data_IF_842986016434
#
_entry.id   IF_842986016434
#
_cell.length_a   1.000
_cell.length_b   1.000
_cell.length_c   1.000
_cell.angle_alpha   90.00
_cell.angle_beta   90.00
_cell.angle_gamma   90.00
#
_symmetry.space_group_name_H-M   'P 1'
#
loop_
_entity.id
_entity.type
_entity.pdbx_description
1 polymer ?
#
# COMPACT_ATOMS: atom_id res chain seq x y z
N UNK A 1 -37.07 -6.45 7.97
CA UNK A 1 -37.21 -4.61 7.05
C UNK A 1 -36.33 -4.29 7.67
N UNK A 2 -35.04 -4.05 7.36
CA UNK A 2 -33.57 -3.34 7.68
C UNK A 2 -33.99 -1.73 6.17
N UNK A 3 -34.23 -0.47 6.66
CA UNK A 3 -34.46 0.20 5.99
C UNK A 3 -32.94 0.72 5.81
N UNK A 4 -33.00 0.38 4.30
CA UNK A 4 -31.32 0.71 3.28
C UNK A 4 -31.39 2.22 3.32
N UNK A 5 -30.43 2.90 4.32
CA UNK A 5 -30.08 4.05 4.22
C UNK A 5 -29.19 4.18 2.67
N UNK A 6 -30.44 4.93 2.27
CA UNK A 6 -30.20 5.41 0.76
C UNK A 6 -28.85 6.43 1.55
N UNK A 7 -27.16 5.95 0.95
CA UNK A 7 -26.17 6.40 0.96
C UNK A 7 -26.70 7.92 0.01
N UNK A 8 -26.25 9.00 0.05
CA UNK A 8 -25.91 10.31 -0.91
C UNK A 8 -25.30 9.41 -2.19
N UNK A 9 -25.42 9.82 -2.86
CA UNK A 9 -25.50 9.35 -4.54
C UNK A 9 -23.69 10.75 -4.13
N UNK A 10 -22.43 9.42 -4.98
CA UNK A 10 -21.58 9.48 -4.87
C UNK A 10 -21.06 10.56 -6.40
N UNK A 11 -20.99 11.69 -6.33
CA UNK A 11 -20.50 12.54 -7.03
C UNK A 11 -19.00 13.02 -7.29
N UNK A 12 -18.60 12.26 -8.41
CA UNK A 12 -16.69 12.13 -7.80
C UNK A 12 -16.21 12.72 -9.26
N UNK A 13 -15.45 14.29 -8.90
CA UNK A 13 -14.86 14.87 -9.70
C UNK A 13 -13.62 14.29 -9.92
N UNK A 14 -12.89 14.43 -11.50
CA UNK A 14 -11.13 14.14 -11.68
C UNK A 14 -10.65 14.61 -12.03
N UNK A 15 -9.00 14.99 -11.84
CA UNK A 15 -7.97 15.73 -12.51
C UNK A 15 -7.08 14.29 -12.50
N UNK A 16 -6.35 14.49 -13.61
CA UNK A 16 -4.89 14.00 -13.30
C UNK A 16 -3.90 15.21 -13.88
N UNK A 17 -3.14 14.90 -12.69
CA UNK A 17 -1.98 15.59 -12.43
C UNK A 17 -0.51 15.46 -13.69
N UNK A 18 0.04 15.90 -14.14
CA UNK A 18 1.13 15.63 -15.40
C UNK A 18 2.51 16.49 -15.41
N UNK A 19 3.39 15.93 -15.95
CA UNK A 19 4.60 17.14 -15.97
C UNK A 19 4.35 17.62 -17.63
N UNK A 20 4.99 18.33 -18.62
CA UNK A 20 4.65 18.89 -19.77
C UNK A 20 5.12 18.34 -20.61
N UNK A 21 6.40 17.45 -20.57
CA UNK A 21 6.82 15.97 -20.99
C UNK A 21 5.93 14.73 -21.04
N UNK A 22 4.76 14.66 -20.47
CA UNK A 22 4.37 13.70 -20.44
C UNK A 22 2.82 14.09 -20.66
N UNK A 23 2.11 15.42 -20.85
CA UNK A 23 1.08 15.15 -21.25
C UNK A 23 -0.03 14.57 -22.08
N UNK A 24 0.83 14.38 -23.28
CA UNK A 24 0.63 13.30 -24.47
C UNK A 24 -0.05 12.24 -23.55
N UNK A 25 0.50 11.22 -22.63
CA UNK A 25 0.21 10.24 -21.39
C UNK A 25 -1.06 10.50 -20.93
N UNK A 26 -1.21 11.88 -20.16
CA UNK A 26 -2.12 12.27 -19.41
C UNK A 26 -3.78 12.56 -20.20
N UNK A 27 -3.25 12.90 -21.33
CA UNK A 27 -4.14 13.05 -22.29
C UNK A 27 -4.98 11.25 -22.78
N UNK A 28 -4.09 10.59 -23.37
CA UNK A 28 -4.25 9.19 -23.57
C UNK A 28 -5.12 8.82 -22.25
N UNK A 29 -4.79 8.93 -20.95
CA UNK A 29 -5.66 8.49 -19.30
C UNK A 29 -6.19 9.04 -19.57
N UNK A 30 -6.65 10.18 -19.81
CA UNK A 30 -8.04 11.36 -19.46
C UNK A 30 -9.20 10.75 -21.00
N UNK A 31 -8.57 10.20 -22.39
CA UNK A 31 -9.49 9.74 -23.42
C UNK A 31 -9.97 8.12 -22.90
N UNK A 32 -9.23 7.39 -21.90
CA UNK A 32 -9.21 6.17 -21.43
C UNK A 32 -10.31 6.34 -20.31
N UNK A 33 -11.32 7.24 -19.82
CA UNK A 33 -11.91 7.56 -18.24
C UNK A 33 -12.95 8.11 -18.93
N UNK A 34 -13.76 8.30 -20.04
CA UNK A 34 -14.41 9.46 -20.61
C UNK A 34 -15.55 9.54 -19.48
N UNK A 35 -16.48 8.38 -18.74
CA UNK A 35 -17.15 8.76 -18.03
C UNK A 35 -16.43 9.62 -16.74
N UNK A 36 -15.49 9.70 -16.25
CA UNK A 36 -14.62 10.52 -15.08
C UNK A 36 -14.64 11.74 -15.63
N UNK A 37 -14.36 11.88 -16.99
CA UNK A 37 -14.30 13.53 -17.70
C UNK A 37 -12.93 14.15 -16.85
N UNK A 38 -12.09 13.71 -16.84
CA UNK A 38 -10.80 14.52 -16.20
C UNK A 38 -10.15 15.31 -16.29
N UNK A 39 -10.11 16.48 -15.28
CA UNK A 39 -9.26 17.68 -15.68
C UNK A 39 -7.43 17.14 -16.07
N UNK A 40 -6.80 17.56 -17.30
CA UNK A 40 -5.79 17.84 -17.08
C UNK A 40 -4.87 18.56 -16.78
N UNK A 41 -4.03 19.00 -15.80
CA UNK A 41 -3.66 19.66 -15.09
C UNK A 41 -1.94 19.31 -14.94
N UNK A 42 -1.39 20.65 -15.92
CA UNK A 42 0.42 20.35 -16.59
C UNK A 42 0.95 21.06 -15.65
N UNK A 43 1.97 20.76 -15.05
CA UNK A 43 2.58 21.18 -13.91
C UNK A 43 3.45 22.20 -15.06
N UNK A 44 3.62 23.62 -14.14
CA UNK A 44 3.80 24.86 -15.27
C UNK A 44 4.90 25.79 -13.95
N UNK A 45 5.28 24.96 -12.96
CA UNK A 45 6.26 25.41 -12.29
C UNK A 45 7.61 25.29 -12.42
N UNK A 46 8.62 25.97 -11.52
CA UNK A 46 9.97 25.79 -11.87
C UNK A 46 10.82 24.38 -11.56
N UNK A 47 11.48 24.05 -12.71
CA UNK A 47 12.13 22.65 -12.38
C UNK A 47 12.87 22.75 -10.59
N UNK A 48 12.61 21.62 -10.36
CA UNK A 48 13.15 21.41 -9.37
C UNK A 48 13.16 21.59 -8.04
N UNK A 49 11.13 22.14 -7.58
CA UNK A 49 10.45 22.80 -6.57
C UNK A 49 10.13 21.65 -6.05
N UNK A 50 9.99 20.18 -6.73
CA UNK A 50 9.30 19.02 -6.52
C UNK A 50 8.11 19.08 -6.97
N UNK A 51 6.78 18.44 -6.98
CA UNK A 51 5.38 18.38 -7.43
C UNK A 51 4.03 19.27 -7.05
N UNK A 52 4.52 19.48 -5.34
CA UNK A 52 3.62 20.00 -4.27
C UNK A 52 2.23 21.20 -5.49
N UNK A 53 3.42 22.13 -5.76
CA UNK A 53 2.34 23.36 -6.16
C UNK A 53 1.51 22.39 -7.61
N UNK A 54 2.16 21.60 -8.54
CA UNK A 54 0.88 20.76 -9.52
C UNK A 54 -0.13 20.10 -8.57
N UNK A 55 0.19 19.82 -7.39
CA UNK A 55 -0.90 18.62 -6.79
C UNK A 55 -1.47 19.55 -6.20
N UNK A 56 -1.26 20.91 -5.96
CA UNK A 56 -2.12 21.49 -5.23
C UNK A 56 -3.27 21.70 -5.58
N UNK A 57 -2.90 22.62 -7.07
CA UNK A 57 -3.36 23.18 -8.25
C UNK A 57 -4.69 21.48 -8.89
N UNK A 58 -4.21 20.86 -8.61
CA UNK A 58 -4.91 18.98 -9.27
C UNK A 58 -5.75 19.08 -8.33
N UNK A 59 -5.69 19.72 -6.88
CA UNK A 59 -6.72 19.42 -6.15
C UNK A 59 -7.74 20.51 -5.80
N UNK A 60 -7.16 21.65 -6.39
CA UNK A 60 -7.88 23.08 -6.07
C UNK A 60 -8.92 22.85 -7.56
N UNK A 61 -8.54 21.75 -8.41
CA UNK A 61 -10.02 21.77 -9.60
C UNK A 61 -10.88 20.82 -9.41
N UNK A 62 -11.18 20.50 -8.33
CA UNK A 62 -12.66 19.92 -7.77
C UNK A 62 -13.71 20.53 -8.05
N UNK A 63 -14.70 19.29 -8.83
CA UNK A 63 -16.10 20.27 -9.00
C UNK A 63 -17.02 21.07 -8.11
N UNK A 64 -17.29 21.93 -8.38
CA UNK A 64 -18.59 22.86 -7.29
C UNK A 64 -19.86 21.74 -6.91
N UNK A 65 -20.39 20.65 -7.46
CA UNK A 65 -21.18 20.03 -6.87
C UNK A 65 -20.56 18.66 -6.83
N UNK A 66 -18.97 18.17 -6.50
CA UNK A 66 -18.34 17.35 -6.39
C UNK A 66 -18.88 16.64 -4.79
N UNK A 67 -19.12 15.05 -4.57
CA UNK A 67 -18.92 15.21 -3.26
C UNK A 67 -17.77 14.81 -3.03
N UNK A 68 -16.74 14.30 -4.09
CA UNK A 68 -15.66 13.78 -3.74
C UNK A 68 -14.67 13.94 -4.74
N UNK A 69 -13.42 13.50 -4.91
CA UNK A 69 -12.40 14.29 -5.87
C UNK A 69 -11.35 13.18 -5.74
N UNK A 70 -10.93 12.83 -7.00
CA UNK A 70 -9.80 11.98 -7.23
C UNK A 70 -8.74 12.77 -8.44
N UNK A 71 -7.83 12.84 -7.45
CA UNK A 71 -6.16 13.22 -8.41
C UNK A 71 -5.93 11.56 -8.81
N UNK A 72 -5.21 11.74 -10.00
CA UNK A 72 -4.52 10.61 -10.75
C UNK A 72 -3.04 11.44 -11.38
N UNK A 73 -1.79 10.48 -10.94
CA UNK A 73 -0.43 10.64 -11.39
C UNK A 73 -0.92 10.41 -13.49
N UNK A 74 0.09 10.92 -13.93
CA UNK A 74 -0.22 10.38 -15.33
C UNK A 74 0.19 9.07 -15.65
N UNK A 75 1.32 8.66 -15.01
CA UNK A 75 1.97 7.14 -15.11
C UNK A 75 1.03 5.94 -14.50
N UNK A 76 -0.65 6.20 -13.97
CA UNK A 76 -0.85 4.99 -13.85
C UNK A 76 -1.84 4.15 -15.16
N UNK A 77 -2.18 2.90 -14.57
CA UNK A 77 -2.83 2.04 -15.68
C UNK A 77 -4.14 1.97 -14.61
N UNK A 78 -5.45 2.03 -14.95
CA UNK A 78 -6.54 1.75 -14.78
C UNK A 78 -6.74 0.05 -14.68
N UNK A 79 -7.38 -0.69 -13.47
CA UNK A 79 -7.70 -2.04 -14.19
C UNK A 79 -9.45 -2.17 -14.74
N UNK A 80 -10.07 -3.06 -15.10
CA UNK A 80 -11.00 -3.31 -15.57
C UNK A 80 -12.22 -2.57 -14.88
N UNK A 81 -12.94 -1.84 -15.79
CA UNK A 81 -13.92 -1.59 -14.47
C UNK A 81 -14.06 -0.52 -13.99
N UNK A 82 -12.73 0.30 -13.90
CA UNK A 82 -12.06 1.09 -12.98
C UNK A 82 -13.16 2.43 -12.03
N UNK A 83 -13.76 2.83 -12.97
CA UNK A 83 -14.95 3.95 -12.60
C UNK A 83 -16.05 3.46 -11.34
N UNK A 84 -16.71 2.47 -12.40
CA UNK A 84 -17.45 1.73 -10.96
C UNK A 84 -17.22 1.05 -10.09
N UNK A 85 -15.68 0.74 -10.25
CA UNK A 85 -14.83 0.20 -9.13
C UNK A 85 -14.82 1.35 -7.74
N UNK A 86 -14.08 2.69 -8.63
CA UNK A 86 -13.96 3.78 -7.61
C UNK A 86 -15.21 4.17 -6.85
N UNK A 87 -16.27 4.42 -7.55
CA UNK A 87 -17.54 4.54 -7.21
C UNK A 87 -18.07 3.59 -5.94
N UNK A 88 -17.79 2.77 -6.33
CA UNK A 88 -18.00 1.80 -4.97
C UNK A 88 -17.44 2.15 -3.89
N UNK A 89 -16.23 1.68 -3.92
CA UNK A 89 -15.47 2.18 -2.84
C UNK A 89 -15.17 3.01 -2.32
N UNK A 90 -16.07 4.04 -2.61
CA UNK A 90 -15.92 6.00 -2.23
C UNK A 90 -17.16 5.65 -1.61
N UNK A 91 -18.14 4.41 -1.54
CA UNK A 91 -19.46 4.71 -1.12
C UNK A 91 -19.40 3.82 -0.07
N UNK A 92 -18.75 3.47 -0.12
CA UNK A 92 -18.05 2.35 1.28
C UNK A 92 -17.78 2.81 2.20
N UNK A 93 -16.35 4.01 1.77
CA UNK A 93 -15.78 5.05 2.85
C UNK A 93 -15.73 5.73 2.41
N UNK A 94 -17.00 6.68 2.67
CA UNK A 94 -17.15 8.24 2.26
C UNK A 94 -16.30 9.31 3.47
N UNK A 95 -15.94 8.99 4.62
CA UNK A 95 -15.25 9.87 5.27
C UNK A 95 -14.09 9.81 4.58
N UNK A 96 -13.73 8.77 4.45
CA UNK A 96 -11.54 8.40 4.42
C UNK A 96 -11.00 8.91 3.21
N UNK A 97 -9.73 8.85 3.23
CA UNK A 97 -8.52 9.20 1.95
C UNK A 97 -8.88 7.82 1.42
N UNK A 98 -8.29 7.64 0.31
CA UNK A 98 -8.63 6.16 -1.00
C UNK A 98 -7.61 6.54 -1.66
N UNK A 99 -6.77 5.67 -1.24
CA UNK A 99 -5.30 5.22 -1.99
C UNK A 99 -5.69 3.99 -2.73
N UNK A 100 -5.94 4.42 -4.04
CA UNK A 100 -5.87 3.03 -5.10
C UNK A 100 -5.40 2.32 -5.34
N UNK A 101 -3.67 2.87 -5.23
CA UNK A 101 -2.56 1.79 -5.10
C UNK A 101 -1.72 2.22 -4.16
N UNK A 102 -0.66 0.84 -3.97
CA UNK A 102 0.29 0.97 -3.20
C UNK A 102 1.53 -0.24 -3.87
N UNK A 103 2.61 0.46 -3.44
CA UNK A 103 3.78 -0.35 -4.46
C UNK A 103 4.50 -1.41 -3.33
N UNK A 104 4.58 -2.28 -3.95
CA UNK A 104 4.91 -3.42 -3.41
C UNK A 104 5.90 -3.55 -2.23
N UNK A 105 6.96 -2.75 -2.31
CA UNK A 105 7.92 -2.37 -1.26
C UNK A 105 7.56 -1.41 -0.18
N UNK A 106 6.52 -0.99 -0.08
CA UNK A 106 5.90 0.29 1.26
C UNK A 106 5.51 -0.73 2.38
N UNK A 107 5.35 -0.08 3.27
CA UNK A 107 5.02 -0.53 4.45
C UNK A 107 3.48 -1.08 4.29
N UNK A 108 3.00 -0.66 4.12
CA UNK A 108 1.31 -0.39 3.56
C UNK A 108 0.93 -1.69 2.63
N UNK A 109 2.40 -2.11 2.15
CA UNK A 109 2.05 -3.48 0.99
C UNK A 109 1.95 -4.45 2.14
N UNK A 110 2.66 -4.37 3.48
CA UNK A 110 2.72 -5.59 4.12
C UNK A 110 0.96 -6.02 4.74
N UNK A 111 0.26 -4.96 4.93
CA UNK A 111 -1.21 -5.02 5.64
C UNK A 111 -2.03 -5.51 4.48
N UNK A 112 -1.82 -4.68 3.03
CA UNK A 112 -2.36 -5.14 1.78
C UNK A 112 -2.24 -6.40 1.56
N UNK A 113 -1.03 -7.43 1.86
CA UNK A 113 -1.15 -8.74 1.93
C UNK A 113 -1.81 -9.57 2.90
N UNK A 114 -2.16 -8.91 4.36
CA UNK A 114 -3.06 -9.40 5.34
C UNK A 114 -4.20 -8.97 4.48
N UNK A 115 -5.13 -8.01 4.06
CA UNK A 115 -6.27 -7.69 3.65
C UNK A 115 -6.15 -9.05 2.27
N UNK A 116 -5.37 -8.92 1.17
CA UNK A 116 -5.84 -9.78 0.59
C UNK A 116 -5.88 -11.80 0.95
N UNK A 117 -4.88 -11.77 1.71
CA UNK A 117 -5.16 -12.97 2.60
C UNK A 117 -6.40 -13.53 3.39
N UNK A 118 -6.79 -12.04 3.93
CA UNK A 118 -8.41 -12.24 4.93
C UNK A 118 -9.76 -12.33 3.84
N UNK A 119 -8.74 -11.87 2.15
CA UNK A 119 -9.87 -11.33 1.09
C UNK A 119 -10.72 -10.38 1.58
N UNK A 120 -10.21 -8.94 2.54
CA UNK A 120 -10.54 -7.91 2.77
C UNK A 120 -10.38 -6.91 1.58
N UNK A 121 -11.46 -6.22 1.40
CA UNK A 121 -11.01 -4.62 -0.22
C UNK A 121 -10.28 -3.48 0.91
N UNK A 122 -9.58 -3.93 2.10
CA UNK A 122 -9.13 -2.32 2.68
C UNK A 122 -7.63 -3.21 3.37
N UNK A 123 -6.74 -1.86 3.39
CA UNK A 123 -5.84 -1.97 4.51
C UNK A 123 -5.14 -0.65 4.62
N UNK A 124 -4.83 -0.52 5.64
CA UNK A 124 -4.51 1.11 6.21
C UNK A 124 -3.37 1.36 5.49
N UNK A 125 -3.19 2.91 5.35
CA UNK A 125 -1.57 3.38 4.85
C UNK A 125 -1.12 3.85 6.04
N UNK A 126 0.24 3.29 6.38
CA UNK A 126 0.95 3.43 7.17
C UNK A 126 2.26 3.37 6.90
N UNK A 127 2.51 4.21 6.18
CA UNK A 127 4.11 4.88 5.49
C UNK A 127 4.41 6.16 5.78
N UNK A 128 5.28 6.58 5.67
CA UNK A 128 6.15 7.96 5.68
C UNK A 128 5.51 8.96 4.66
N UNK A 129 4.57 8.47 4.12
CA UNK A 129 3.94 9.32 2.45
C UNK A 129 2.90 8.70 1.98
N UNK A 130 1.87 9.39 1.38
CA UNK A 130 0.52 9.16 1.08
C UNK A 130 0.58 8.14 -0.38
N UNK A 131 0.37 7.06 -0.54
CA UNK A 131 0.59 6.49 -2.17
C UNK A 131 -0.79 7.65 -2.76
N UNK A 132 0.00 8.60 -3.90
CA UNK A 132 -1.12 9.80 -4.14
C UNK A 132 -1.01 9.39 -6.04
N UNK A 133 -0.46 7.83 -6.11
CA UNK A 133 -0.63 7.72 -7.85
C UNK A 133 -2.58 7.94 -8.26
N UNK A 134 -3.06 7.17 -7.27
CA UNK A 134 -4.73 7.72 -7.23
C UNK A 134 -5.11 7.65 -5.92
N UNK A 135 -5.48 8.82 -5.83
CA UNK A 135 -6.10 9.41 -4.46
C UNK A 135 -7.57 9.95 -4.20
N UNK A 136 -8.37 9.64 -3.81
CA UNK A 136 -9.92 9.99 -3.16
C UNK A 136 -9.77 10.75 -2.03
N UNK A 137 -10.00 11.78 -2.33
CA UNK A 137 -10.62 12.76 -0.70
C UNK A 137 -11.78 12.92 -0.98
N UNK A 138 -12.81 13.16 0.42
CA UNK A 138 -14.06 14.17 0.53
C UNK A 138 -13.60 15.38 -0.29
N UNK A 139 -14.36 16.32 -0.56
CA UNK A 139 -14.32 17.49 -1.43
C UNK A 139 -13.82 18.19 -0.31
N UNK A 140 -14.53 18.35 1.16
CA UNK A 140 -14.04 19.42 2.30
C UNK A 140 -12.73 19.29 2.34
N UNK A 141 -11.72 17.97 2.28
CA UNK A 141 -10.54 17.87 2.29
C UNK A 141 -9.74 18.24 1.38
N UNK A 142 -10.31 17.75 0.39
CA UNK A 142 -9.51 18.47 -1.20
C UNK A 142 -9.69 19.81 -1.62
N UNK A 143 -10.36 20.57 -0.95
CA UNK A 143 -10.26 21.78 -0.47
C UNK A 143 -9.45 22.75 0.13
N UNK A 144 -9.63 21.90 1.16
CA UNK A 144 -8.68 22.38 2.44
C UNK A 144 -7.24 22.49 2.15
N UNK A 145 -6.87 21.31 1.66
CA UNK A 145 -5.81 20.57 1.05
C UNK A 145 -5.31 21.64 0.13
N UNK A 146 -5.41 22.19 -0.86
CA UNK A 146 -5.52 22.77 -1.98
C UNK A 146 -5.27 24.17 -1.56
N UNK A 147 -5.63 24.92 -0.28
CA UNK A 147 -5.54 26.18 0.06
C UNK A 147 -4.34 25.94 0.87
N UNK A 148 -3.26 25.01 1.65
CA UNK A 148 -2.35 24.97 2.01
C UNK A 148 -1.16 25.36 1.61
N UNK A 149 -0.47 26.27 2.13
CA UNK A 149 0.72 26.67 1.50
C UNK A 149 1.90 25.92 0.73
N UNK A 150 2.12 26.08 -0.19
CA UNK A 150 3.13 25.87 -1.38
C UNK A 150 4.60 25.68 -0.58
N UNK A 151 5.09 24.58 -0.11
CA UNK A 151 6.38 25.15 0.75
C UNK A 151 7.57 24.16 -0.13
N UNK A 152 7.10 24.07 -1.42
CA UNK A 152 7.94 22.85 -2.33
C UNK A 152 7.41 21.66 -1.60
N UNK A 153 8.44 20.97 -2.44
CA UNK A 153 8.76 19.42 -2.06
C UNK A 153 7.81 18.10 -3.11
N UNK A 154 7.73 17.15 -2.15
CA UNK A 154 6.97 15.93 -2.89
C UNK A 154 5.12 15.87 -2.25
N UNK A 155 4.43 15.68 -3.19
CA UNK A 155 3.29 16.22 -2.79
C UNK A 155 2.55 14.84 -1.75
N UNK A 156 3.07 13.62 -1.94
CA UNK A 156 2.87 12.29 -0.74
C UNK A 156 3.36 12.93 0.76
N UNK A 157 4.29 13.41 0.91
CA UNK A 157 4.60 14.25 1.99
C UNK A 157 3.84 15.17 2.44
N UNK A 158 3.22 15.63 1.67
CA UNK A 158 2.53 17.17 2.47
C UNK A 158 1.26 16.07 2.74
N UNK A 159 0.55 15.68 2.04
CA UNK A 159 -0.72 15.37 1.75
C UNK A 159 -0.58 14.26 3.53
N UNK A 160 0.30 13.18 3.47
CA UNK A 160 0.00 12.31 4.49
C UNK A 160 -0.01 12.96 5.63
N UNK A 161 1.13 14.50 6.17
CA UNK A 161 1.13 15.43 7.25
C UNK A 161 -0.70 16.05 7.16
N UNK A 162 -1.40 16.67 5.98
CA UNK A 162 -2.29 17.07 6.12
C UNK A 162 -3.43 15.69 6.62
N UNK A 163 -3.40 14.68 6.17
CA UNK A 163 -4.34 13.63 6.89
C UNK A 163 -3.90 13.44 8.63
N UNK A 164 -2.86 13.40 8.56
CA UNK A 164 -2.54 12.68 10.40
C UNK A 164 -3.06 14.27 10.96
N UNK A 165 -2.82 15.03 10.83
CA UNK A 165 -3.01 16.60 11.02
C UNK A 165 -4.50 16.54 11.79
N UNK A 166 -4.96 16.33 10.54
CA UNK A 166 -6.87 16.36 10.92
C UNK A 166 -7.63 14.87 10.75
N UNK A 167 -6.81 13.56 11.43
CA UNK A 167 -7.35 12.59 11.49
C UNK A 167 -7.77 12.42 10.48
N UNK A 168 -7.62 12.07 9.35
CA UNK A 168 -8.55 11.41 8.35
C UNK A 168 -7.66 10.05 8.23
N UNK A 169 -8.32 9.11 8.19
CA UNK A 169 -7.70 7.87 7.86
C UNK A 169 -7.44 7.44 5.67
N UNK A 170 -6.17 6.95 6.26
CA UNK A 170 -6.13 6.66 4.55
C UNK A 170 -6.31 4.95 4.14
N UNK A 171 -6.94 4.58 3.78
CA UNK A 171 -7.06 3.27 3.24
C UNK A 171 -6.66 3.11 1.75
N UNK A 172 -6.51 1.79 1.57
CA UNK A 172 -5.08 1.38 0.12
C UNK A 172 -6.45 0.24 -0.25
N UNK A 173 -7.03 -0.02 -1.36
CA UNK A 173 -8.27 -0.70 -1.78
C UNK A 173 -7.20 -1.93 -1.77
N UNK A 174 -8.26 -3.04 -1.85
CA UNK A 174 -6.87 -4.48 -2.19
C UNK A 174 -8.04 -5.42 -2.78
N UNK A 175 -7.69 -5.51 -3.91
CA UNK A 175 -7.17 -5.30 -4.88
C UNK A 175 -6.46 -4.07 -4.82
N UNK A 176 -5.56 -3.20 -5.38
CA UNK A 176 -5.29 -2.12 -6.24
C UNK A 176 -6.25 -1.87 -7.22
N UNK A 177 -6.86 -0.74 -8.01
CA UNK A 177 -7.46 -0.67 -8.58
C UNK A 177 -6.43 0.59 -9.73
N UNK A 178 -5.52 0.73 -9.44
CA UNK A 178 -4.31 0.94 -10.11
C UNK A 178 -3.34 0.33 -10.08
N UNK A 179 -2.43 -0.04 -11.21
CA UNK A 179 -0.89 -0.16 -11.67
C UNK A 179 -0.15 0.81 -11.72
N UNK A 180 0.98 0.95 -11.57
CA UNK A 180 2.28 2.03 -12.33
C UNK A 180 2.68 1.42 -13.23
N UNK A 181 2.67 2.14 -14.19
CA UNK A 181 3.72 2.16 -15.83
C UNK A 181 4.77 2.70 -15.41
N UNK A 182 5.51 1.62 -15.23
CA UNK A 182 7.74 1.56 -14.53
C UNK A 182 8.32 1.73 -15.94
N UNK A 183 8.08 3.38 -16.12
CA UNK A 183 8.95 3.82 -16.68
C UNK A 183 10.17 4.86 -16.42
N UNK A 184 11.00 4.95 -17.01
CA UNK A 184 12.30 5.97 -16.23
C UNK A 184 11.37 7.35 -15.20
N UNK A 185 11.83 7.95 -14.19
CA UNK A 185 10.99 8.59 -13.30
C UNK A 185 11.67 9.79 -13.74
N UNK A 186 10.83 10.93 -13.72
CA UNK A 186 11.50 12.45 -14.06
C UNK A 186 12.04 12.55 -13.44
N UNK A 187 11.87 12.67 -11.57
CA UNK A 187 12.04 12.96 -10.78
C UNK A 187 13.48 12.47 -9.61
N UNK A 188 14.38 11.94 -11.17
CA UNK A 188 15.14 10.93 -10.57
C UNK A 188 15.03 9.98 -9.42
N UNK A 189 13.79 9.32 -9.50
CA UNK A 189 13.35 8.16 -8.67
C UNK A 189 14.46 6.45 -9.53
N UNK A 190 14.72 6.70 -10.27
CA UNK A 190 15.07 5.87 -10.77
C UNK A 190 15.78 4.21 -10.09
N UNK A 191 16.72 5.52 -8.89
CA UNK A 191 17.62 4.70 -8.31
C UNK A 191 16.51 3.25 -7.13
N UNK A 192 15.38 3.50 -7.00
CA UNK A 192 14.35 2.88 -6.49
C UNK A 192 13.76 1.84 -6.88
N UNK A 193 14.41 1.35 -7.98
CA UNK A 193 13.87 0.09 -8.82
C UNK A 193 12.40 0.28 -9.21
N UNK A 194 12.22 -1.13 -9.86
CA UNK A 194 10.39 -0.93 -10.11
C UNK A 194 9.59 -1.12 -8.71
N UNK A 195 8.13 0.23 -9.08
CA UNK A 195 7.54 0.50 -7.97
C UNK A 195 5.89 -0.16 -8.60
N UNK A 196 5.86 -1.46 -8.72
CA UNK A 196 4.73 -2.19 -9.10
C UNK A 196 3.42 -2.05 -8.06
N UNK A 197 2.33 -2.42 -7.98
CA UNK A 197 1.42 -2.75 -7.20
C UNK A 197 1.80 -4.36 -6.62
N UNK A 198 1.80 -3.90 -5.36
CA UNK A 198 1.52 -5.20 -3.96
C UNK A 198 0.17 -6.18 -4.45
N UNK A 199 -0.76 -5.58 -5.41
CA UNK A 199 -2.14 -6.90 -5.48
C UNK A 199 -2.52 -6.03 -6.23
N UNK A 200 -2.43 -5.92 -8.32
CA UNK A 200 -3.05 -5.20 -8.94
C UNK A 200 -4.45 -6.20 -9.41
N UNK A 201 -5.50 -5.85 -9.15
CA UNK A 201 -6.71 -6.36 -9.33
C UNK A 201 -6.95 -6.78 -11.05
N UNK A 202 -6.62 -8.51 -10.76
CA UNK A 202 -7.32 -8.66 -11.89
C UNK A 202 -8.72 -8.83 -13.08
N UNK A 203 -9.09 -8.75 -14.48
CA UNK A 203 -9.87 -8.64 -15.05
C UNK A 203 -10.91 -9.63 -14.23
N UNK A 204 -11.97 -8.77 -14.77
CA UNK A 204 -13.32 -9.33 -14.08
C UNK A 204 -13.42 -9.09 -12.42
N UNK A 205 -12.04 -8.26 -11.23
CA UNK A 205 -12.36 -8.16 -10.67
C UNK A 205 -13.75 -7.29 -9.68
N UNK A 206 -14.34 -8.18 -8.73
CA UNK A 206 -15.07 -7.80 -7.91
C UNK A 206 -15.61 -7.42 -6.43
N UNK A 207 -14.31 -6.95 -5.94
CA UNK A 207 -14.21 -6.54 -4.91
C UNK A 207 -15.75 -6.36 -4.08
N UNK A 208 -15.73 -7.25 -2.82
CA UNK A 208 -17.10 -6.60 -1.88
C UNK A 208 -16.25 -5.52 -0.98
N UNK A 209 -16.25 -4.29 -1.01
CA UNK A 209 -15.80 -2.82 -0.22
C UNK A 209 -16.77 -2.96 1.03
N UNK A 210 -17.56 -3.82 1.63
CA UNK A 210 -18.15 -4.06 2.57
C UNK A 210 -17.09 -5.05 3.71
N UNK A 211 -15.99 -4.77 3.89
CA UNK A 211 -15.42 -5.56 4.62
C UNK A 211 -13.89 -5.04 6.03
N UNK A 212 -14.07 -5.46 6.72
CA UNK A 212 -13.01 -4.88 7.63
C UNK A 212 -11.69 -4.03 6.74
N UNK A 213 -10.86 -3.66 8.10
CA UNK A 213 -9.11 -3.14 7.35
C UNK A 213 -8.27 -3.71 8.05
N UNK A 214 -7.29 -4.41 7.52
CA UNK A 214 -5.61 -4.73 8.04
C UNK A 214 -5.45 -3.66 8.75
N UNK A 215 -4.81 -4.30 9.34
CA UNK A 215 -3.90 -3.23 10.20
C UNK A 215 -4.99 -2.37 11.58
N UNK A 216 -6.48 -2.55 11.65
CA UNK A 216 -7.11 -1.75 12.87
C UNK A 216 -6.36 -2.03 13.91
N UNK A 217 -6.34 -0.87 14.84
CA UNK A 217 -6.13 -1.06 16.39
C UNK A 217 -4.51 -1.23 16.18
N UNK A 218 -3.61 -2.13 15.32
CA UNK A 218 -2.01 -1.80 15.31
C UNK A 218 -1.22 -0.61 15.34
N UNK A 219 -0.31 -0.93 16.20
CA UNK A 219 1.07 0.13 16.58
C UNK A 219 1.88 -0.32 16.32
N UNK A 220 2.11 -1.53 15.81
CA UNK A 220 3.65 -1.78 15.63
C UNK A 220 3.55 -2.84 14.04
N UNK A 221 4.76 -2.56 13.13
CA UNK A 221 4.12 -3.07 12.09
C UNK A 221 5.85 -3.91 11.83
N UNK A 222 5.79 -5.32 11.63
CA UNK A 222 6.95 -5.58 11.33
C UNK A 222 7.48 -5.77 9.46
N UNK A 223 8.42 -4.91 8.95
CA UNK A 223 8.46 -4.50 7.69
C UNK A 223 9.94 -4.89 7.93
N UNK A 224 10.31 -5.14 6.19
CA UNK A 224 11.41 -5.57 5.73
C UNK A 224 12.15 -4.26 4.75
N UNK A 225 12.70 -2.68 4.96
CA UNK A 225 13.17 -2.17 4.05
C UNK A 225 13.73 -2.75 3.15
N UNK A 226 13.17 -2.15 1.55
CA UNK A 226 13.75 -2.25 0.34
C UNK A 226 15.44 -1.57 0.11
N UNK A 227 15.11 -0.69 1.21
CA UNK A 227 16.85 -0.14 1.32
C UNK A 227 17.78 -0.75 2.37
N UNK A 228 17.84 -1.49 3.41
CA UNK A 228 18.15 -2.32 4.07
C UNK A 228 17.63 -3.84 4.24
N UNK A 229 17.08 -4.32 3.62
CA UNK A 229 17.08 -5.83 3.87
C UNK A 229 16.91 -6.66 5.11
N UNK A 230 16.60 -6.36 5.93
CA UNK A 230 16.68 -6.80 7.49
C UNK A 230 15.45 -6.59 7.82
N UNK A 231 14.97 -7.62 9.11
CA UNK A 231 13.88 -7.71 9.87
C UNK A 231 14.00 -5.81 10.65
N UNK A 232 12.64 -5.28 10.74
CA UNK A 232 13.19 -4.33 11.66
C UNK A 232 10.92 -3.82 12.40
N UNK A 233 11.29 -3.55 13.08
CA UNK A 233 9.40 -3.00 13.99
C UNK A 233 9.64 -1.42 13.83
N UNK A 234 7.96 -1.18 13.05
CA UNK A 234 7.92 0.13 12.69
C UNK A 234 6.52 0.65 13.61
N UNK A 235 6.88 1.70 14.31
CA UNK A 235 5.58 2.45 14.54
C UNK A 235 4.76 2.82 13.52
N UNK A 236 3.17 2.51 13.53
CA UNK A 236 1.73 2.80 12.86
C UNK A 236 0.74 2.86 13.40
N UNK A 237 1.31 2.96 15.09
CA UNK A 237 0.17 4.00 15.44
C UNK A 237 -0.59 5.33 15.28
N UNK A 238 -1.03 5.78 15.98
CA UNK A 238 -1.90 7.33 15.74
C UNK A 238 -0.64 8.39 15.80
N UNK A 239 0.34 8.22 16.74
CA UNK A 239 1.09 9.32 17.03
C UNK A 239 1.40 9.84 15.89
N UNK A 240 1.35 10.66 15.47
CA UNK A 240 2.08 11.25 13.98
C UNK A 240 3.71 11.47 14.12
N UNK A 241 3.82 11.73 15.53
CA UNK A 241 5.15 12.28 15.72
C UNK A 241 6.54 11.00 16.08
N UNK A 242 5.58 10.02 16.26
CA UNK A 242 6.50 8.32 15.77
C UNK A 242 6.71 8.01 14.89
N UNK A 243 6.57 8.58 13.95
CA UNK A 243 6.68 7.94 12.49
C UNK A 243 8.27 8.22 11.82
N UNK A 244 9.39 7.61 11.41
CA UNK A 244 10.24 7.19 11.51
C UNK A 244 10.66 6.42 10.42
N UNK A 245 11.78 6.93 9.49
CA UNK A 245 12.16 6.20 8.21
C UNK A 245 13.22 4.57 8.72
N UNK A 246 13.46 4.99 10.07
CA UNK A 246 14.56 3.87 10.63
C UNK A 246 13.38 2.88 11.44
N UNK A 247 13.32 2.03 11.45
CA UNK A 247 12.52 0.93 12.66
C UNK A 247 13.53 0.42 13.55
N UNK A 248 12.48 -0.21 14.60
CA UNK A 248 13.57 -1.13 15.56
C UNK A 248 13.98 -2.49 15.29
N UNK A 249 15.30 -3.03 15.58
CA UNK A 249 16.20 -4.42 15.20
C UNK A 249 14.72 -5.20 15.34
N UNK A 250 14.69 -6.30 14.38
CA UNK A 250 13.51 -7.46 13.92
C UNK A 250 13.75 -8.23 15.68
N UNK A 251 14.73 -8.39 16.34
CA UNK A 251 14.32 -9.39 17.69
C UNK A 251 14.13 -8.40 18.81
N UNK A 252 13.83 -7.32 18.76
CA UNK A 252 14.13 -6.48 19.88
C UNK A 252 11.93 -6.40 19.98
N UNK A 253 11.29 -6.95 19.26
CA UNK A 253 9.59 -7.04 19.78
C UNK A 253 9.14 -8.23 19.16
N UNK A 254 10.17 -9.39 19.32
CA UNK A 254 9.85 -10.61 19.06
C UNK A 254 9.48 -11.16 20.67
N UNK A 255 8.57 -12.46 21.11
CA UNK A 255 7.73 -12.50 22.46
C UNK A 255 8.99 -13.54 22.82
N UNK A 256 9.18 -14.37 23.76
CA UNK A 256 10.20 -15.19 24.17
C UNK A 256 9.23 -16.70 23.39
N UNK A 257 9.79 -17.64 23.38
CA UNK A 257 9.77 -18.51 22.26
C UNK A 257 9.60 -18.42 20.69
N UNK A 258 9.90 -16.95 20.60
CA UNK A 258 9.64 -16.51 19.07
C UNK A 258 11.02 -15.95 19.10
N UNK A 259 12.13 -15.94 19.20
CA UNK A 259 13.24 -14.94 19.47
C UNK A 259 13.53 -16.08 17.85
N UNK A 260 14.42 -15.50 16.60
CA UNK A 260 15.32 -15.72 15.63
C UNK A 260 16.00 -17.10 16.21
N UNK A 261 16.96 -17.02 17.18
CA UNK A 261 17.21 -18.43 17.78
C UNK A 261 15.93 -19.51 17.91
N UNK A 262 15.32 -19.17 17.79
CA UNK A 262 13.96 -20.34 18.47
C UNK A 262 13.46 -20.67 17.06
N UNK A 263 13.57 -19.75 15.90
CA UNK A 263 13.16 -19.87 14.73
C UNK A 263 13.96 -20.47 13.06
N UNK A 264 14.98 -20.63 13.74
CA UNK A 264 15.75 -20.95 12.96
C UNK A 264 15.75 -22.63 12.44
N UNK A 265 15.18 -23.37 13.13
CA UNK A 265 14.94 -24.94 12.54
C UNK A 265 13.63 -24.68 11.67
N UNK A 266 12.32 -23.94 12.35
CA UNK A 266 11.30 -23.87 11.00
C UNK A 266 11.66 -23.01 9.99
N UNK A 267 12.48 -22.45 9.63
CA UNK A 267 13.22 -21.20 8.80
C UNK A 267 13.44 -22.20 7.49
N UNK A 268 14.19 -22.87 7.79
CA UNK A 268 15.17 -23.97 7.50
C UNK A 268 14.22 -25.44 6.53
N UNK A 269 13.08 -25.42 7.40
CA UNK A 269 11.94 -26.44 6.97
C UNK A 269 11.18 -25.39 6.06
N UNK A 270 10.76 -24.45 6.16
CA UNK A 270 9.96 -24.20 5.17
C UNK A 270 10.66 -23.54 3.64
N UNK A 271 12.11 -23.28 4.42
CA UNK A 271 12.81 -22.92 2.73
C UNK A 271 13.06 -23.88 2.03
N UNK A 272 14.10 -25.79 2.27
CA UNK A 272 13.50 -26.75 1.86
C UNK A 272 11.98 -26.96 1.28
N UNK A 273 11.19 -26.85 1.83
CA UNK A 273 9.78 -27.41 1.30
C UNK A 273 9.79 -26.09 -0.19
N UNK A 274 10.35 -24.82 -0.03
CA UNK A 274 9.94 -24.10 -1.77
C UNK A 274 10.57 -25.00 -2.66
N UNK A 275 11.59 -25.67 -2.54
CA UNK A 275 11.55 -26.88 -3.39
C UNK A 275 12.98 -26.07 -3.98
N UNK A 276 13.26 -24.42 -4.25
CA UNK A 276 13.90 -23.61 -5.31
C UNK A 276 14.89 -23.15 -4.72
N UNK A 277 15.93 -23.05 -5.65
CA UNK A 277 17.40 -22.38 -5.07
C UNK A 277 17.42 -21.12 -4.72
N UNK A 278 17.18 -20.49 -3.65
CA UNK A 278 16.55 -19.28 -3.48
C UNK A 278 18.12 -18.76 -2.71
N UNK A 279 19.12 -19.89 -2.10
CA UNK A 279 19.95 -19.37 -1.31
C UNK A 279 21.08 -19.52 -2.34
N UNK A 280 20.84 -20.15 -3.54
CA UNK A 280 22.18 -19.20 -5.12
C UNK A 280 22.21 -17.62 -5.03
N UNK A 281 21.22 -17.42 -5.02
CA UNK A 281 20.76 -15.69 -5.46
C UNK A 281 21.00 -14.72 -4.08
N UNK A 282 20.44 -15.40 -3.29
CA UNK A 282 20.16 -14.80 -1.69
C UNK A 282 20.87 -15.57 -0.78
N UNK A 283 21.35 -14.49 0.29
CA UNK A 283 22.19 -15.08 1.31
C UNK A 283 21.10 -16.07 2.41
N UNK A 284 21.64 -17.32 3.00
CA UNK A 284 20.42 -17.78 3.96
C UNK A 284 19.82 -16.48 4.87
N UNK A 285 21.62 -15.96 5.36
CA UNK A 285 20.93 -15.11 6.68
C UNK A 285 19.41 -13.70 5.86
N UNK A 286 19.93 -13.16 4.82
CA UNK A 286 18.95 -12.46 4.29
C UNK A 286 17.39 -12.85 4.18
N UNK A 287 18.01 -14.15 3.56
CA UNK A 287 16.50 -15.34 3.68
C UNK A 287 15.69 -15.28 4.81
N UNK A 288 16.38 -15.18 6.06
CA UNK A 288 16.06 -15.76 6.81
C UNK A 288 15.39 -14.49 7.62
N UNK A 289 15.93 -12.72 7.69
CA UNK A 289 15.72 -11.70 7.62
C UNK A 289 13.95 -11.79 7.06
N UNK A 290 13.78 -11.76 5.79
CA UNK A 290 13.02 -11.98 4.72
C UNK A 290 11.73 -12.69 5.51
N UNK A 291 12.05 -13.79 5.76
CA UNK A 291 10.82 -15.09 6.22
C UNK A 291 10.66 -14.64 7.88
N UNK A 292 11.52 -13.95 8.73
CA UNK A 292 11.21 -13.29 10.04
C UNK A 292 10.01 -12.18 10.04
N UNK A 293 9.84 -11.31 8.67
CA UNK A 293 9.26 -10.10 9.04
C UNK A 293 7.57 -10.84 8.50
N UNK A 294 7.19 -11.65 7.71
CA UNK A 294 6.79 -12.32 7.49
C UNK A 294 5.65 -13.38 8.75
N UNK A 295 6.80 -14.07 9.38
CA UNK A 295 6.46 -14.33 10.54
C UNK A 295 6.04 -13.74 11.68
N UNK A 296 6.60 -12.92 11.74
CA UNK A 296 6.04 -11.47 12.49
C UNK A 296 4.99 -10.95 12.44
N UNK A 297 4.65 -10.57 10.98
CA UNK A 297 3.34 -10.25 10.61
C UNK A 297 2.11 -10.89 10.96
N UNK A 298 2.26 -12.67 11.08
CA UNK A 298 1.54 -13.52 11.34
C UNK A 298 1.35 -13.26 12.80
N UNK A 299 2.28 -13.23 13.83
CA UNK A 299 2.05 -12.91 15.02
C UNK A 299 1.49 -11.98 15.64
N UNK A 300 1.26 -10.37 14.61
CA UNK A 300 0.62 -9.51 14.24
C UNK A 300 -0.81 -9.47 14.64
N UNK A 301 -1.29 -10.37 13.88
CA UNK A 301 -2.99 -10.48 13.38
C UNK A 301 -3.53 -10.96 14.73
N UNK A 302 -4.54 -9.85 14.68
CA UNK A 302 -5.56 -9.66 16.31
C UNK A 302 -6.22 -10.97 16.40
N UNK A 303 -6.29 -11.98 15.13
CA UNK A 303 -7.40 -13.26 15.73
C UNK A 303 -6.91 -14.40 14.63
N UNK A 304 -7.05 -15.30 14.90
CA UNK A 304 -6.42 -16.15 14.13
C UNK A 304 -6.84 -16.40 13.15
N UNK A 305 -6.49 -16.88 11.91
CA UNK A 305 -6.40 -17.10 10.29
C UNK A 305 -7.59 -18.25 10.33
N UNK A 306 -8.62 -17.48 9.28
CA UNK A 306 -9.14 -19.00 9.12
C UNK A 306 -8.58 -19.50 7.14
N UNK A 307 -8.73 -20.85 7.67
CA UNK A 307 -8.29 -21.18 6.42
C UNK A 307 -8.60 -20.54 4.75
N UNK A 308 -8.41 -19.69 4.01
CA UNK A 308 -8.39 -19.48 2.84
C UNK A 308 -7.58 -18.93 1.99
N UNK A 309 -6.76 -19.94 1.28
CA UNK A 309 -6.06 -18.99 0.58
C UNK A 309 -6.84 -19.16 -0.81
N UNK A 310 -6.27 -18.03 -1.69
CA UNK A 310 -7.14 -18.07 -2.97
C UNK A 310 -5.69 -16.63 -3.86
N UNK A 311 -6.19 -17.10 -5.04
CA UNK A 311 -5.47 -16.32 -6.08
C UNK A 311 -5.14 -15.07 -5.89
N UNK A 312 -5.72 -14.16 -5.03
CA UNK A 312 -5.20 -12.92 -4.82
C UNK A 312 -4.54 -12.79 -3.60
N UNK A 313 -4.35 -13.71 -2.72
CA UNK A 313 -3.50 -14.13 -1.65
C UNK A 313 -1.92 -14.55 -2.08
N UNK A 314 -1.93 -15.42 -3.07
CA UNK A 314 -1.18 -16.02 -3.62
C UNK A 314 -0.06 -14.95 -4.81
N UNK A 315 -0.92 -13.80 -5.44
CA UNK A 315 -0.39 -12.79 -5.89
C UNK A 315 -0.05 -11.72 -4.95
N UNK A 316 -0.55 -11.17 -4.69
CA UNK A 316 -0.12 -10.24 -3.09
C UNK A 316 1.08 -10.86 -2.45
N UNK A 317 1.33 -12.03 -2.00
CA UNK A 317 2.53 -12.78 -1.28
C UNK A 317 3.66 -12.50 -1.87
N UNK A 318 3.77 -13.27 -3.21
CA UNK A 318 4.17 -13.33 -4.89
C UNK A 318 5.35 -11.65 -5.23
N UNK A 319 4.49 -10.69 -4.58
CA UNK A 319 5.51 -9.46 -4.56
C UNK A 319 5.98 -8.78 -3.79
N UNK A 320 6.43 -9.77 -2.24
CA UNK A 320 7.30 -9.52 -1.38
C UNK A 320 8.44 -9.61 -1.36
N UNK A 321 8.51 -10.53 -1.69
CA UNK A 321 10.09 -10.63 -2.32
C UNK A 321 10.93 -9.39 -3.72
N UNK A 322 9.85 -9.19 -4.65
CA UNK A 322 10.04 -8.09 -5.83
C UNK A 322 10.39 -7.17 -4.93
N UNK A 323 9.51 -6.52 -4.15
CA UNK A 323 9.34 -5.23 -3.66
C UNK A 323 10.46 -5.30 -2.73
N UNK A 324 10.88 -6.29 -1.49
CA UNK A 324 11.84 -6.15 -1.35
C UNK A 324 13.07 -5.88 -1.82
N UNK A 325 13.46 -6.54 -2.92
CA UNK A 325 14.95 -7.24 -3.60
C UNK A 325 15.27 -6.40 -4.96
N UNK A 326 14.39 -5.14 -5.29
CA UNK A 326 14.06 -3.96 -6.72
C UNK A 326 15.34 -3.33 -6.63
N UNK A 327 16.18 -3.58 -5.78
CA UNK A 327 17.48 -2.48 -6.00
C UNK A 327 18.79 -3.42 -6.19
N UNK A 328 18.45 -4.79 -5.19
CA UNK A 328 19.89 -5.44 -4.97
C UNK A 328 20.07 -6.82 -5.69
N UNK A 329 18.74 -7.27 -6.89
CA UNK A 329 18.89 -8.30 -7.38
C UNK A 329 18.44 -7.74 -9.03
N UNK A 330 19.03 -8.21 -10.15
CA UNK A 330 18.63 -8.27 -11.41
C UNK A 330 17.05 -8.76 -11.16
N UNK A 331 16.44 -8.00 -12.18
CA UNK A 331 14.87 -8.12 -12.49
C UNK A 331 13.93 -9.51 -13.00
N UNK A 332 15.29 -9.96 -13.87
CA UNK A 332 15.65 -11.60 -14.04
C UNK A 332 15.19 -12.72 -12.99
N UNK A 333 16.53 -12.24 -12.37
CA UNK A 333 16.66 -13.09 -11.08
C UNK A 333 15.29 -13.15 -9.65
N UNK A 334 14.55 -11.50 -10.17
CA UNK A 334 13.48 -11.63 -9.01
C UNK A 334 12.67 -12.23 -9.82
N UNK A 335 11.87 -12.03 -10.96
CA UNK A 335 11.01 -12.94 -11.60
C UNK A 335 11.24 -13.95 -11.55
N UNK A 336 12.26 -15.12 -11.78
CA UNK A 336 12.95 -16.36 -11.90
C UNK A 336 12.22 -16.82 -9.87
N UNK A 337 12.48 -15.85 -8.98
CA UNK A 337 12.57 -16.38 -7.80
C UNK A 337 11.16 -16.09 -7.19
N UNK A 338 10.31 -15.40 -7.98
CA UNK A 338 9.05 -14.24 -7.03
C UNK A 338 8.09 -15.23 -6.58
N UNK A 339 7.34 -16.45 -7.53
CA UNK A 339 6.45 -17.73 -6.90
C UNK A 339 7.29 -18.33 -5.64
N UNK A 340 8.40 -18.71 -6.15
CA UNK A 340 8.71 -19.28 -4.50
C UNK A 340 9.02 -18.65 -3.50
N UNK A 341 9.56 -17.63 -3.51
CA UNK A 341 9.93 -16.40 -2.07
C UNK A 341 8.78 -15.92 -1.66
N UNK A 342 7.66 -15.75 -2.63
CA UNK A 342 6.26 -15.40 -2.57
C UNK A 342 5.40 -17.04 -1.53
N UNK A 343 5.86 -18.08 -1.66
CA UNK A 343 5.08 -19.18 -1.39
C UNK A 343 6.17 -19.52 0.53
N UNK A 344 7.40 -18.99 0.29
CA UNK A 344 7.95 -18.86 2.12
C UNK A 344 7.66 -18.13 3.02
N UNK A 345 7.14 -16.63 2.02
CA UNK A 345 6.82 -15.64 2.73
C UNK A 345 5.23 -15.71 3.64
N UNK A 346 4.61 -16.49 2.61
CA UNK A 346 3.46 -17.07 2.94
C UNK A 346 3.63 -18.27 3.93
N UNK A 347 4.01 -19.12 3.95
CA UNK A 347 4.39 -20.58 4.95
C UNK A 347 4.53 -19.31 6.29
N UNK A 348 5.89 -18.92 6.25
CA UNK A 348 5.91 -17.97 7.52
C UNK A 348 5.18 -17.25 7.84
N UNK A 349 4.25 -16.11 7.42
CA UNK A 349 2.81 -15.76 7.85
C UNK A 349 2.07 -17.11 8.44
N UNK A 350 2.01 -17.67 7.66
CA UNK A 350 0.61 -18.84 8.12
C UNK A 350 1.09 -19.70 9.40
N UNK A 351 2.70 -19.83 9.72
CA UNK A 351 3.23 -20.05 10.90
C UNK A 351 3.02 -19.22 12.18
N UNK A 352 3.20 -17.95 12.23
CA UNK A 352 3.33 -17.06 13.15
C UNK A 352 1.84 -16.99 13.05
N UNK A 353 0.61 -16.89 12.46
CA UNK A 353 -0.31 -16.56 12.59
C UNK A 353 -1.20 -17.75 13.53
N UNK A 354 -0.88 -18.96 13.37
CA UNK A 354 -1.25 -20.41 14.14
C UNK A 354 -0.73 -20.37 15.67
N UNK A 355 0.54 -19.36 15.64
CA UNK A 355 1.01 -19.55 16.92
C UNK A 355 0.42 -18.97 18.07
N UNK A 356 0.99 -19.89 19.15
CA UNK A 356 -0.18 -19.42 20.17
C UNK A 356 0.58 -18.88 21.22
N UNK A 357 -0.58 -18.01 21.45
CA UNK A 357 -0.12 -16.18 21.99
C UNK A 357 -1.26 -15.35 22.39
N UNK A 358 -1.43 -14.98 23.33
CA UNK A 358 -2.82 -14.03 23.74
C UNK A 358 -3.15 -12.95 22.89
N UNK A 359 -4.08 -12.76 22.29
CA UNK A 359 -4.04 -12.17 20.47
C UNK A 359 -5.54 -11.08 21.58
N UNK A 360 -5.40 -9.88 21.40
CA UNK A 360 -4.47 -8.83 20.19
C UNK A 360 -3.36 -8.64 20.88
N UNK A 361 -2.00 -8.87 21.18
CA UNK A 361 -0.91 -8.59 21.89
C UNK A 361 -0.79 -7.34 22.52
N UNK A 362 -0.77 -6.90 23.70
CA UNK A 362 -0.30 -5.35 24.12
C UNK A 362 0.65 -4.95 23.73
N UNK A 363 1.66 -5.14 23.20
CA UNK A 363 3.35 -4.93 22.94
C UNK A 363 2.78 -4.40 21.36
N UNK A 364 1.55 -4.84 20.28
CA UNK A 364 1.37 -4.38 19.30
C UNK A 364 0.20 -3.85 18.63
N UNK A 365 -0.30 -3.63 19.76
CA UNK A 365 -2.14 -3.05 19.59
C UNK A 365 -2.42 -2.33 20.58
N UNK A 366 -3.07 -1.22 20.02
CA UNK A 366 -3.49 -0.12 20.93
C UNK A 366 -4.92 -0.55 21.89
N UNK A 367 -5.21 -0.10 22.99
CA UNK A 367 -6.33 0.46 23.58
C UNK A 367 -7.65 0.33 22.21
N UNK A 368 -8.18 -0.16 22.72
CA UNK A 368 -9.81 0.16 21.25
C UNK A 368 -10.30 1.48 22.04
N UNK A 369 -10.77 1.98 21.17
CA UNK A 369 -11.42 3.29 21.25
C UNK A 369 -13.10 2.79 21.57
#
# INVERSE_FOLDING_TARGET
>A
MRDAVRHPAVLLSTAIMTHPAREDRARKLAESLPELNPAVIVDDTEPGRGNLANALRAWAAVGEDATHHLVLQDDVVPCENFTALVHRAVAARPAEAISLFCEWGSRSATLARVAARRGWAWARAVDMYTPSQGLVLPREHALAFAAAEDTGGADDLAIVEYLRRNRIDNLVTVPNLLEHDDRLSLTANGFQGPRLSVCAAPAGAEPGFDTPVAGTGLTRLPYASWMRVHAEWFYCGESPDEYTWLGDFGDTRLPEGFRKADLADRFRADLAATGAPLTHQVSELTLFEYWTVHFALGLVQPEPLEPASGPHSEAAFATAFPGLFRRYLPMASIEALRGSAGRLAAAAFEHGAAAELERPHPDWHGEPR
#
